data_IF_721898936928
#
_entry.id   IF_721898936928
#
_cell.length_a   1.000
_cell.length_b   1.000
_cell.length_c   1.000
_cell.angle_alpha   90.00
_cell.angle_beta   90.00
_cell.angle_gamma   90.00
#
_symmetry.space_group_name_H-M   'P 1'
#
loop_
_entity.id
_entity.type
_entity.pdbx_description
1 polymer ?
#
# COMPACT_ATOMS: atom_id res chain seq x y z
N UNK A 1 -8.32 16.80 -13.88
CA UNK A 1 -9.26 17.19 -12.53
C UNK A 1 -9.76 15.44 -12.12
N UNK A 2 -8.86 15.39 -10.67
CA UNK A 2 -10.28 14.37 -9.96
C UNK A 2 -11.26 14.54 -9.50
N UNK A 3 -12.41 14.17 -10.64
CA UNK A 3 -13.76 14.55 -10.09
C UNK A 3 -14.33 13.88 -8.53
N UNK A 4 -14.89 14.69 -8.02
CA UNK A 4 -14.95 14.57 -6.51
C UNK A 4 -16.14 13.46 -6.08
N UNK A 5 -16.92 13.09 -7.25
CA UNK A 5 -17.33 11.73 -7.35
C UNK A 5 -17.12 10.89 -7.86
N UNK A 6 -15.36 10.31 -7.81
CA UNK A 6 -14.89 9.25 -8.45
C UNK A 6 -14.69 8.40 -6.84
N UNK A 7 -14.98 8.33 -5.84
CA UNK A 7 -14.66 7.89 -4.38
C UNK A 7 -14.53 6.24 -4.82
N UNK A 8 -13.34 6.06 -4.16
CA UNK A 8 -12.59 4.71 -3.62
C UNK A 8 -12.54 4.48 -2.04
N UNK A 9 -13.82 3.93 -1.59
CA UNK A 9 -13.30 4.22 -0.02
C UNK A 9 -12.07 2.98 0.47
N UNK A 10 -11.61 2.83 1.31
CA UNK A 10 -11.02 1.91 1.74
C UNK A 10 -11.13 0.24 1.86
N UNK A 11 -12.66 0.64 2.39
CA UNK A 11 -13.57 -0.71 2.07
C UNK A 11 -13.25 -1.86 1.28
N UNK A 12 -14.10 -0.19 0.10
CA UNK A 12 -14.08 -0.62 -1.39
C UNK A 12 -12.79 -1.19 -1.91
N UNK A 13 -11.79 -0.81 -1.52
CA UNK A 13 -10.10 -1.04 -2.56
C UNK A 13 -9.73 -2.33 -1.63
N UNK A 14 -10.14 -2.90 -0.42
CA UNK A 14 -10.05 -3.95 0.48
C UNK A 14 -10.94 -5.18 -0.73
N UNK A 15 -11.92 -4.67 -0.82
CA UNK A 15 -13.42 -5.95 -1.29
C UNK A 15 -12.46 -6.81 -2.18
N UNK A 16 -12.75 -7.96 -2.24
CA UNK A 16 -12.47 -9.21 -2.74
C UNK A 16 -12.97 -9.04 -3.98
N UNK A 17 -12.32 -9.31 -5.10
CA UNK A 17 -13.76 -9.52 -6.44
C UNK A 17 -14.65 -11.07 -6.40
N UNK A 18 -15.56 -10.73 -6.95
CA UNK A 18 -16.48 -11.83 -6.96
C UNK A 18 -16.29 -13.52 -7.03
N UNK A 19 -16.55 -14.45 -5.83
CA UNK A 19 -16.28 -15.65 -6.34
C UNK A 19 -14.81 -15.92 -5.70
N UNK A 20 -14.42 -14.54 -4.90
CA UNK A 20 -12.56 -14.74 -4.24
C UNK A 20 -12.82 -14.51 -2.76
N UNK A 21 -12.12 -14.80 -1.82
CA UNK A 21 -11.66 -14.31 -0.51
C UNK A 21 -10.69 -13.49 -0.21
N UNK A 22 -10.31 -12.74 0.84
CA UNK A 22 -9.20 -12.64 1.22
C UNK A 22 -7.96 -13.42 2.05
N UNK A 23 -7.32 -13.58 1.68
CA UNK A 23 -6.16 -14.90 1.72
C UNK A 23 -4.92 -13.84 2.72
N UNK A 24 -4.54 -13.24 2.03
CA UNK A 24 -3.39 -12.00 2.93
C UNK A 24 -3.74 -10.78 2.68
N UNK A 25 -3.33 -10.03 3.59
CA UNK A 25 -3.12 -8.60 3.17
C UNK A 25 -1.75 -7.80 3.18
N UNK A 26 -0.62 -7.42 2.93
CA UNK A 26 0.44 -6.76 3.40
C UNK A 26 0.32 -5.67 3.04
N UNK A 27 0.53 -4.71 4.12
CA UNK A 27 0.27 -3.13 4.01
C UNK A 27 1.33 -2.30 4.37
N UNK A 28 1.78 -1.27 3.97
CA UNK A 28 2.46 -0.12 4.73
C UNK A 28 1.62 1.03 4.76
N UNK A 29 2.39 1.96 6.25
CA UNK A 29 1.81 3.14 6.62
C UNK A 29 3.39 4.21 7.33
N UNK A 30 2.98 5.07 6.92
CA UNK A 30 4.26 6.39 7.90
C UNK A 30 3.11 6.22 9.08
N UNK A 31 1.81 7.10 9.41
CA UNK A 31 1.25 6.65 10.57
C UNK A 31 -0.14 5.95 10.35
N UNK A 32 -0.30 5.20 12.08
CA UNK A 32 -1.06 4.38 12.32
C UNK A 32 -2.32 4.81 13.15
N UNK A 33 -3.35 4.95 13.25
CA UNK A 33 -4.08 4.72 14.33
C UNK A 33 -4.81 3.39 14.44
N UNK A 34 -4.48 2.52 15.80
CA UNK A 34 -4.51 1.32 15.67
C UNK A 34 -6.50 0.75 15.68
N UNK A 35 -7.19 2.00 15.69
CA UNK A 35 -8.43 1.85 15.60
C UNK A 35 -9.08 1.84 14.42
N UNK A 36 -8.45 2.82 13.70
CA UNK A 36 -8.62 3.13 12.31
C UNK A 36 -8.37 1.88 11.62
N UNK A 37 -7.26 1.26 12.28
CA UNK A 37 -6.55 0.01 11.73
C UNK A 37 -7.83 -1.59 11.54
N UNK A 38 -8.53 -1.13 12.29
CA UNK A 38 -9.51 -2.90 12.74
C UNK A 38 -10.63 -2.39 11.33
N UNK A 39 -10.74 -1.21 10.79
CA UNK A 39 -11.66 -0.81 9.42
C UNK A 39 -10.98 -2.04 8.56
N UNK A 40 -10.10 -2.46 8.50
CA UNK A 40 -9.38 -3.62 7.62
C UNK A 40 -10.10 -4.96 7.60
N UNK A 41 -9.86 -5.49 9.01
CA UNK A 41 -10.53 -6.55 9.19
C UNK A 41 -11.89 -6.74 9.40
N UNK A 42 -12.63 -5.55 10.10
CA UNK A 42 -13.88 -5.59 9.75
C UNK A 42 -14.21 -5.64 8.49
N UNK A 43 -14.00 -4.72 7.19
CA UNK A 43 -14.15 -4.41 5.51
C UNK A 43 -13.82 -6.14 5.36
N UNK A 44 -12.87 -7.02 5.64
CA UNK A 44 -13.16 -8.80 4.99
C UNK A 44 -14.43 -9.32 5.59
N UNK A 45 -14.91 -9.27 7.37
CA UNK A 45 -15.35 -9.63 7.92
C UNK A 45 -17.06 -9.42 7.28
N UNK A 46 -17.22 -7.99 7.48
CA UNK A 46 -18.73 -7.72 6.23
C UNK A 46 -18.81 -8.21 4.75
N UNK A 47 -17.89 -8.03 3.60
CA UNK A 47 -17.86 -8.69 2.65
C UNK A 47 -17.83 -10.38 2.91
N UNK A 48 -17.21 -11.47 3.77
CA UNK A 48 -17.82 -12.67 3.99
C UNK A 48 -19.01 -12.89 4.38
N UNK A 49 -19.73 -12.02 5.47
CA UNK A 49 -21.00 -12.28 5.72
C UNK A 49 -22.17 -12.17 4.97
N UNK A 50 -21.72 -10.79 3.84
CA UNK A 50 -22.58 -10.78 2.91
C UNK A 50 -22.95 -12.10 1.77
N UNK A 51 -21.79 -12.50 1.73
CA UNK A 51 -21.60 -13.39 0.84
C UNK A 51 -22.36 -14.94 1.23
N UNK A 52 -22.06 -15.33 2.61
CA UNK A 52 -22.39 -16.26 3.14
C UNK A 52 -24.33 -16.28 3.32
N UNK A 53 -24.68 -15.07 2.95
CA UNK A 53 -25.69 -14.65 3.06
C UNK A 53 -27.10 -14.48 4.35
N UNK A 54 -26.17 -14.63 5.00
CA UNK A 54 -26.67 -14.39 6.94
C UNK A 54 -26.89 -13.00 7.22
N UNK A 55 -28.16 -12.78 7.31
CA UNK A 55 -28.33 -11.66 7.26
C UNK A 55 -28.21 -10.61 9.17
N UNK A 56 -27.84 -11.40 10.12
CA UNK A 56 -28.15 -11.31 11.45
C UNK A 56 -27.01 -12.14 12.47
N UNK A 57 -25.41 -12.13 11.55
CA UNK A 57 -24.27 -12.27 11.89
C UNK A 57 -24.47 -11.75 13.48
N UNK A 58 -24.14 -12.45 14.64
CA UNK A 58 -24.59 -12.49 16.60
C UNK A 58 -23.23 -11.61 16.24
N UNK A 59 -23.45 -10.30 17.16
CA UNK A 59 -21.87 -9.70 17.46
C UNK A 59 -20.65 -10.87 17.80
N UNK A 60 -20.90 -11.79 18.72
CA UNK A 60 -19.83 -12.30 18.88
C UNK A 60 -19.27 -12.98 17.38
N UNK A 61 -19.74 -13.53 16.50
CA UNK A 61 -19.60 -14.20 15.45
C UNK A 61 -18.53 -13.05 14.79
N UNK A 62 -19.24 -12.16 14.56
CA UNK A 62 -18.27 -10.76 13.88
C UNK A 62 -17.07 -10.19 14.42
N UNK A 63 -17.09 -10.43 15.67
CA UNK A 63 -15.67 -9.70 16.38
C UNK A 63 -14.87 -11.45 16.38
N UNK A 64 -15.23 -12.60 16.15
CA UNK A 64 -14.08 -13.85 15.78
C UNK A 64 -14.15 -13.61 14.69
N UNK A 65 -14.97 -12.68 13.84
CA UNK A 65 -14.67 -12.95 12.49
C UNK A 65 -13.38 -11.84 12.01
N UNK A 66 -13.57 -10.67 12.76
CA UNK A 66 -12.27 -9.93 12.84
C UNK A 66 -11.08 -10.02 13.66
N UNK A 67 -11.37 -10.71 14.75
CA UNK A 67 -9.89 -11.53 14.69
C UNK A 67 -9.21 -12.48 14.19
N UNK A 68 -10.03 -13.24 13.60
CA UNK A 68 -9.62 -14.35 12.58
C UNK A 68 -8.61 -13.43 11.27
N UNK A 69 -9.53 -12.68 10.64
CA UNK A 69 -9.12 -11.61 9.55
C UNK A 69 -7.79 -11.30 10.31
N UNK A 70 -7.83 -10.25 11.26
CA UNK A 70 -6.47 -9.31 11.76
C UNK A 70 -5.40 -10.05 11.56
N UNK A 71 -5.11 -11.89 11.85
CA UNK A 71 -4.42 -12.83 11.30
C UNK A 71 -4.01 -13.10 10.36
N UNK A 72 -5.00 -12.28 9.07
CA UNK A 72 -4.69 -12.30 7.72
C UNK A 72 -3.39 -11.08 6.82
N UNK A 73 -4.23 -9.95 8.18
CA UNK A 73 -2.94 -8.46 7.50
C UNK A 73 -1.86 -8.17 8.28
N UNK A 74 -0.66 -7.99 7.57
CA UNK A 74 0.53 -7.55 7.79
C UNK A 74 0.23 -6.24 7.62
N UNK A 75 0.49 -5.29 8.68
CA UNK A 75 1.01 -3.15 8.26
C UNK A 75 2.61 -3.41 8.89
N UNK A 76 3.07 -2.94 7.71
CA UNK A 76 4.39 -1.98 8.46
C UNK A 76 4.33 -0.54 8.54
N UNK A 77 4.47 -0.06 9.85
CA UNK A 77 4.64 1.48 9.93
C UNK A 77 5.33 2.07 10.30
N UNK A 78 6.19 3.24 10.27
CA UNK A 78 7.18 3.74 10.87
C UNK A 78 6.96 4.18 12.62
N UNK A 79 7.97 3.53 13.50
CA UNK A 79 8.03 3.08 14.96
C UNK A 79 8.33 4.61 15.26
N UNK A 80 7.46 4.86 16.52
CA UNK A 80 6.82 6.08 16.82
C UNK A 80 5.77 6.85 16.51
N UNK A 81 5.20 6.34 15.40
CA UNK A 81 4.14 6.55 14.74
C UNK A 81 2.74 6.10 14.80
N UNK A 82 2.36 5.23 16.23
CA UNK A 82 1.75 4.24 16.08
C UNK A 82 0.48 5.21 16.94
N UNK A 83 -0.61 5.30 17.30
CA UNK A 83 -1.52 6.37 17.86
C UNK A 83 -2.35 5.43 18.33
N UNK A 84 -2.62 5.43 19.90
CA UNK A 84 -2.99 3.86 20.51
C UNK A 84 -4.10 4.63 21.08
N UNK A 85 -5.61 4.03 21.06
CA UNK A 85 -6.86 4.41 21.16
C UNK A 85 -6.88 4.37 22.89
N UNK A 86 -8.31 5.67 23.53
CA UNK A 86 -8.40 5.26 24.90
C UNK A 86 -9.30 3.91 25.34
N UNK A 87 -9.89 3.07 24.18
CA UNK A 87 -10.27 2.08 24.07
C UNK A 87 -9.46 0.73 23.78
N UNK A 88 -9.13 0.31 24.36
CA UNK A 88 -7.46 -0.90 23.95
C UNK A 88 -8.57 -2.28 23.96
N UNK A 89 -10.04 -2.62 24.34
CA UNK A 89 -10.75 -4.17 24.29
C UNK A 89 -10.24 -4.70 23.00
N UNK A 90 -9.99 -4.01 21.60
CA UNK A 90 -9.92 -5.10 20.24
C UNK A 90 -8.32 -4.77 20.11
N UNK A 91 -7.58 -4.59 20.50
CA UNK A 91 -6.12 -4.30 20.33
C UNK A 91 -5.42 -5.51 20.51
N UNK A 92 -5.79 -6.21 21.48
CA UNK A 92 -5.23 -7.78 21.42
C UNK A 92 -5.57 -8.87 20.11
N UNK A 93 -6.71 -8.06 19.12
CA UNK A 93 -6.53 -8.72 18.17
C UNK A 93 -5.98 -8.49 17.24
N UNK A 94 -5.24 -7.50 17.11
CA UNK A 94 -3.90 -6.49 16.08
C UNK A 94 -2.62 -7.01 16.68
N UNK A 95 -2.24 -7.96 18.11
CA UNK A 95 -1.08 -8.35 18.03
C UNK A 95 -0.78 -9.29 16.93
N UNK A 96 0.56 -9.20 16.35
CA UNK A 96 1.56 -10.18 15.38
C UNK A 96 0.97 -9.16 13.98
N UNK A 97 -0.24 -8.26 14.15
CA UNK A 97 -0.67 -7.67 12.53
C UNK A 97 -0.01 -6.31 12.29
N UNK A 98 0.20 -5.42 13.63
CA UNK A 98 1.07 -3.85 13.36
C UNK A 98 2.90 -4.87 13.75
N UNK A 99 3.44 -4.24 12.29
CA UNK A 99 4.88 -4.77 12.45
C UNK A 99 6.22 -2.99 12.66
N UNK A 100 6.47 -2.40 14.10
CA UNK A 100 7.25 -1.22 13.66
C UNK A 100 8.21 -1.35 12.94
N UNK A 101 8.87 -0.80 12.17
CA UNK A 101 9.78 -0.22 11.37
C UNK A 101 10.43 0.85 11.23
N UNK A 102 12.49 0.80 10.88
CA UNK A 102 12.83 2.18 10.68
C UNK A 102 12.86 1.89 9.60
N UNK A 103 13.01 3.40 8.72
CA UNK A 103 13.88 3.16 7.54
C UNK A 103 15.77 3.48 7.33
N UNK A 104 16.11 2.75 6.18
CA UNK A 104 17.02 2.74 6.32
C UNK A 104 17.98 3.85 6.34
N UNK A 105 19.01 4.39 6.75
CA UNK A 105 20.17 6.03 6.33
C UNK A 105 19.36 6.83 7.47
N UNK A 106 18.91 6.31 8.16
CA UNK A 106 18.12 7.64 8.84
C UNK A 106 16.97 8.50 8.79
N UNK A 107 16.78 8.05 7.76
CA UNK A 107 15.36 8.78 6.93
C UNK A 107 13.85 8.17 7.52
N UNK A 108 12.88 8.04 6.50
CA UNK A 108 11.71 8.17 7.42
C UNK A 108 10.64 6.95 6.27
N UNK A 109 10.22 5.65 7.27
CA UNK A 109 9.42 4.86 6.30
C UNK A 109 7.90 5.30 5.62
N UNK A 110 7.90 5.76 4.37
CA UNK A 110 6.77 6.68 3.85
C UNK A 110 6.03 5.76 3.12
N UNK A 111 6.06 4.72 2.50
CA UNK A 111 5.03 3.84 1.66
C UNK A 111 3.55 3.71 2.10
N UNK A 112 3.00 4.22 1.54
CA UNK A 112 1.48 3.75 1.41
C UNK A 112 0.87 2.65 0.78
N UNK A 113 1.69 1.43 0.84
CA UNK A 113 1.42 0.58 -0.52
C UNK A 113 -0.03 -0.65 0.49
N UNK A 114 -0.99 -1.02 -0.21
CA UNK A 114 -1.43 -2.81 -0.16
C UNK A 114 -1.23 -3.55 -1.27
N UNK A 115 -0.66 -4.73 -0.64
CA UNK A 115 -0.70 -6.36 -1.54
C UNK A 115 -1.67 -6.82 -1.13
N UNK A 116 -2.68 -7.55 -1.89
CA UNK A 116 -3.45 -8.23 -1.20
C UNK A 116 -3.75 -9.39 -2.19
N UNK A 117 -3.88 -10.53 -1.34
CA UNK A 117 -3.88 -11.71 -2.54
C UNK A 117 -4.79 -12.78 -2.17
N UNK A 118 -5.53 -12.82 -2.99
CA UNK A 118 -6.99 -13.52 -3.12
C UNK A 118 -7.57 -14.96 -3.36
N UNK A 119 -7.75 -15.94 -2.91
CA UNK A 119 -7.96 -17.42 -3.32
C UNK A 119 -9.39 -17.92 -4.12
N UNK A 120 -9.80 -18.55 -4.55
CA UNK A 120 -10.81 -18.96 -5.48
C UNK A 120 -11.97 -19.61 -4.36
N UNK A 121 -13.06 -19.04 -4.07
CA UNK A 121 -14.22 -20.24 -3.52
C UNK A 121 -14.65 -21.42 -4.29
N UNK A 122 -14.41 -20.62 -5.71
CA UNK A 122 -14.77 -21.44 -7.07
C UNK A 122 -14.00 -22.77 -7.57
N UNK A 123 -12.58 -22.73 -6.84
CA UNK A 123 -11.62 -23.37 -7.63
C UNK A 123 -10.67 -22.70 -8.47
N UNK A 124 -10.78 -21.42 -9.11
CA UNK A 124 -9.92 -20.38 -9.34
C UNK A 124 -8.53 -20.32 -9.31
N UNK A 125 -7.77 -19.67 -9.96
CA UNK A 125 -6.51 -19.72 -9.82
C UNK A 125 -6.54 -18.22 -9.01
N UNK A 126 -5.45 -18.24 -7.98
CA UNK A 126 -5.25 -16.77 -7.03
C UNK A 126 -5.27 -15.90 -7.61
N UNK A 127 -5.68 -14.60 -7.25
CA UNK A 127 -5.76 -13.12 -7.70
C UNK A 127 -4.57 -12.22 -6.70
N UNK A 128 -4.34 -10.91 -7.74
CA UNK A 128 -3.96 -10.41 -6.80
C UNK A 128 -4.29 -8.68 -7.23
N UNK A 129 -4.02 -7.60 -6.48
CA UNK A 129 -4.54 -6.09 -5.67
C UNK A 129 -3.33 -5.76 -5.49
N UNK A 130 -2.79 -4.58 -6.28
CA UNK A 130 -1.89 -3.50 -5.55
C UNK A 130 -2.90 -2.11 -5.21
N UNK A 131 -2.17 -1.50 -4.06
CA UNK A 131 -2.89 -0.58 -3.44
C UNK A 131 -2.16 0.46 -3.51
N UNK A 132 -1.58 1.35 -4.09
CA UNK A 132 -0.90 2.56 -3.74
C UNK A 132 -1.76 4.37 -3.53
N UNK A 133 -1.74 4.39 -2.02
CA UNK A 133 -2.74 5.87 -1.94
C UNK A 133 -1.36 6.85 -1.09
N UNK A 134 -1.79 7.90 -1.18
CA UNK A 134 -1.19 9.16 -0.41
C UNK A 134 -1.78 9.00 1.23
N UNK A 135 -2.55 8.34 1.24
CA UNK A 135 -3.88 8.55 2.86
C UNK A 135 -2.53 7.53 3.68
N UNK A 136 -2.19 8.02 5.22
CA UNK A 136 -2.06 6.74 6.15
C UNK A 136 -3.32 6.29 6.79
N UNK A 137 -3.50 5.04 7.04
CA UNK A 137 -4.37 4.68 8.28
C UNK A 137 -4.57 4.97 9.54
N UNK A 138 -5.13 6.22 9.19
CA UNK A 138 -5.64 7.36 10.79
C UNK A 138 -7.19 8.19 9.85
N UNK A 139 -7.84 8.50 10.60
CA UNK A 139 -9.03 9.07 10.90
C UNK A 139 -9.11 10.67 10.21
N UNK A 140 -8.09 11.14 9.55
CA UNK A 140 -7.66 12.19 8.78
C UNK A 140 -8.75 11.90 7.81
N UNK A 141 -9.28 13.86 7.50
CA UNK A 141 -10.33 14.20 6.18
C UNK A 141 -10.19 14.86 5.37
N UNK A 142 -8.40 14.73 5.01
CA UNK A 142 -7.90 15.26 3.92
C UNK A 142 -8.58 14.72 2.46
N UNK A 143 -8.37 15.34 1.43
CA UNK A 143 -8.45 15.02 0.26
C UNK A 143 -7.26 14.05 -0.13
N UNK A 144 -7.59 12.51 -0.44
CA UNK A 144 -6.27 11.64 -1.00
C UNK A 144 -6.23 11.35 -2.58
N UNK A 145 -5.26 10.68 -2.77
CA UNK A 145 -5.74 9.59 -4.12
C UNK A 145 -5.27 8.07 -3.67
N UNK A 146 -6.00 7.24 -4.65
CA UNK A 146 -5.61 5.89 -4.86
C UNK A 146 -5.56 5.28 -5.91
N UNK A 147 -4.20 4.69 -6.41
CA UNK A 147 -4.10 3.91 -7.23
C UNK A 147 -4.31 2.87 -7.00
N UNK A 148 -5.49 1.91 -7.32
CA UNK A 148 -6.19 0.41 -7.62
C UNK A 148 -5.34 -0.23 -8.89
N UNK A 149 -4.29 -1.35 -9.18
CA UNK A 149 -4.19 -1.93 -10.02
C UNK A 149 -4.62 -3.29 -9.18
N UNK A 150 -5.57 -3.90 -10.36
CA UNK A 150 -5.53 -5.78 -9.94
C UNK A 150 -5.14 -6.30 -11.04
N UNK A 151 -4.66 -7.60 -10.55
CA UNK A 151 -4.12 -8.73 -11.59
C UNK A 151 -4.91 -8.59 -13.03
N UNK A 152 -4.23 -8.54 -13.87
CA UNK A 152 -4.70 -8.52 -15.90
C UNK A 152 -5.41 -10.30 -15.70
N UNK A 153 -6.68 -9.76 -16.51
CA UNK A 153 -7.37 -11.23 -16.96
C UNK A 153 -6.84 -12.41 -17.93
N UNK A 154 -6.08 -10.73 -19.03
CA UNK A 154 -5.16 -11.16 -20.26
C UNK A 154 -3.56 -10.48 -19.92
N UNK A 155 -2.15 -11.53 -19.84
CA UNK A 155 -1.27 -11.11 -19.55
C UNK A 155 -0.86 -10.05 -20.77
N UNK A 156 -1.71 -10.56 -21.74
CA UNK A 156 -0.79 -9.79 -22.64
C UNK A 156 -1.02 -8.21 -22.77
N UNK A 157 -1.99 -7.72 -21.33
CA UNK A 157 -2.30 -6.60 -21.62
C UNK A 157 -1.80 -5.81 -20.03
N UNK A 158 -0.83 -6.82 -19.30
CA UNK A 158 -0.72 -6.56 -18.20
C UNK A 158 1.21 -6.25 -18.02
N UNK A 159 1.07 -5.41 -17.16
CA UNK A 159 2.95 -5.28 -16.65
C UNK A 159 3.31 -6.04 -15.45
N UNK A 160 4.19 -6.29 -15.53
CA UNK A 160 5.37 -6.98 -14.14
C UNK A 160 5.69 -5.54 -14.08
N UNK A 161 5.59 -5.78 -12.41
CA UNK A 161 6.01 -4.68 -11.33
C UNK A 161 7.70 -5.22 -10.84
N UNK A 162 8.92 -5.73 -11.19
CA UNK A 162 9.77 -5.48 -11.14
C UNK A 162 10.71 -5.64 -9.66
N UNK A 163 10.09 -4.04 -9.22
CA UNK A 163 10.76 -3.60 -7.92
C UNK A 163 9.64 -4.09 -6.46
N UNK A 164 8.37 -4.33 -6.99
CA UNK A 164 7.17 -4.87 -5.66
C UNK A 164 7.89 -6.09 -5.26
N UNK A 165 8.34 -7.02 -5.59
CA UNK A 165 8.84 -8.47 -5.03
C UNK A 165 9.90 -8.13 -3.93
N UNK A 166 11.03 -7.24 -4.70
CA UNK A 166 12.05 -6.88 -3.76
C UNK A 166 11.46 -5.98 -2.69
N UNK A 167 10.81 -4.73 -2.80
CA UNK A 167 9.86 -3.92 -1.76
C UNK A 167 9.20 -4.84 -0.73
N UNK A 168 8.63 -5.75 -1.15
CA UNK A 168 7.95 -6.88 0.03
C UNK A 168 8.81 -7.44 0.90
N UNK A 169 10.08 -8.10 0.41
CA UNK A 169 11.03 -9.18 0.80
C UNK A 169 11.78 -8.18 2.04
N UNK A 170 11.91 -6.55 1.44
CA UNK A 170 12.49 -5.98 1.88
C UNK A 170 11.92 -5.48 3.74
N UNK A 171 10.31 -5.59 3.48
CA UNK A 171 9.89 -5.21 4.88
C UNK A 171 10.48 -5.69 6.00
N UNK A 172 10.22 -7.42 6.08
CA UNK A 172 10.95 -8.17 7.56
C UNK A 172 12.01 -7.18 8.44
N UNK A 173 12.78 -6.81 6.98
CA UNK A 173 14.46 -6.83 7.51
C UNK A 173 14.39 -4.93 7.88
N UNK A 174 13.10 -3.99 7.69
CA UNK A 174 12.76 -3.23 8.55
C UNK A 174 12.19 -2.75 10.01
N UNK A 175 11.68 -4.04 10.12
CA UNK A 175 11.45 -4.28 11.32
C UNK A 175 12.13 -4.20 12.52
N UNK A 176 11.76 -3.19 13.69
CA UNK A 176 12.57 -2.78 14.77
C UNK A 176 12.49 -3.88 15.79
N UNK A 177 11.56 -5.46 15.56
CA UNK A 177 12.05 -6.06 16.41
C UNK A 177 11.36 -7.79 14.87
N UNK A 178 12.21 -8.70 15.57
CA UNK A 178 11.93 -9.44 14.48
C UNK A 178 10.60 -10.35 14.18
N UNK A 179 9.97 -10.27 12.75
CA UNK A 179 8.63 -10.74 13.03
C UNK A 179 8.78 -12.26 13.12
N UNK A 180 7.54 -12.94 13.47
CA UNK A 180 7.08 -14.81 12.95
C UNK A 180 7.88 -15.09 12.13
N UNK A 181 8.70 -16.18 12.07
CA UNK A 181 8.77 -17.02 10.70
C UNK A 181 7.91 -17.04 9.91
N UNK A 182 7.03 -17.38 10.43
CA UNK A 182 5.68 -18.08 9.46
C UNK A 182 4.87 -16.45 8.53
N UNK A 183 5.15 -15.57 9.53
CA UNK A 183 4.85 -14.57 8.68
C UNK A 183 5.74 -14.40 7.58
N UNK A 184 7.12 -13.86 7.90
CA UNK A 184 8.02 -14.07 7.07
C UNK A 184 8.47 -14.83 5.57
N UNK A 185 7.78 -16.05 5.83
CA UNK A 185 7.60 -17.00 5.34
C UNK A 185 6.83 -16.84 4.11
N UNK A 186 5.16 -16.51 4.67
CA UNK A 186 4.19 -16.09 3.97
C UNK A 186 4.84 -14.73 3.32
N UNK A 187 5.26 -13.71 3.71
CA UNK A 187 5.31 -12.45 2.81
C UNK A 187 6.79 -13.00 1.79
N UNK A 188 7.33 -13.68 2.26
CA UNK A 188 8.87 -14.38 0.73
C UNK A 188 7.66 -15.08 -0.06
N UNK A 189 6.79 -15.90 0.12
CA UNK A 189 6.51 -16.29 -0.55
C UNK A 189 5.01 -15.85 -1.43
N UNK A 190 4.78 -14.94 -1.37
CA UNK A 190 3.94 -14.02 -1.71
C UNK A 190 4.82 -13.17 -2.80
N UNK A 191 5.75 -12.29 -2.54
CA UNK A 191 6.93 -12.10 -3.27
C UNK A 191 6.98 -12.50 -4.23
N UNK A 192 7.80 -13.94 -4.10
CA UNK A 192 7.42 -14.55 -4.67
C UNK A 192 6.80 -15.32 -6.21
N UNK A 193 5.31 -15.15 -5.59
CA UNK A 193 4.70 -15.16 -6.88
C UNK A 193 4.28 -14.49 -7.78
N UNK A 194 4.35 -12.82 -6.78
CA UNK A 194 4.41 -11.93 -7.66
C UNK A 194 5.64 -11.44 -8.43
N UNK A 195 6.74 -11.92 -9.12
CA UNK A 195 7.24 -11.95 -9.74
C UNK A 195 7.11 -12.22 -11.34
N UNK A 196 5.90 -13.34 -11.11
CA UNK A 196 5.16 -13.34 -12.88
C UNK A 196 4.25 -13.09 -13.11
N UNK A 197 3.39 -12.11 -11.67
CA UNK A 197 1.93 -11.27 -11.68
C UNK A 197 1.96 -10.25 -12.54
N UNK A 198 0.90 -9.91 -13.74
CA UNK A 198 0.93 -8.93 -14.29
C UNK A 198 -0.42 -7.91 -14.08
N UNK A 199 -0.16 -6.80 -13.65
CA UNK A 199 -0.89 -6.40 -13.33
C UNK A 199 -1.67 -5.07 -14.77
N UNK A 200 -3.19 -4.68 -14.62
CA UNK A 200 -3.93 -4.15 -15.63
C UNK A 200 -3.24 -2.73 -15.61
N UNK A 201 -2.94 -1.80 -16.25
CA UNK A 201 -2.82 -0.41 -16.10
C UNK A 201 -4.21 0.33 -16.41
N UNK A 202 -4.27 1.26 -15.63
CA UNK A 202 -5.19 1.74 -15.70
C UNK A 202 -5.67 2.57 -17.27
N UNK A 203 -6.74 3.12 -17.64
CA UNK A 203 -6.72 3.59 -19.12
C UNK A 203 -6.13 4.57 -19.32
N UNK A 204 -5.77 5.07 -20.75
CA UNK A 204 -5.03 5.36 -21.38
C UNK A 204 -3.25 5.52 -20.83
N UNK A 205 -2.62 4.69 -19.72
CA UNK A 205 -1.71 4.59 -19.66
C UNK A 205 -0.81 2.81 -20.22
N UNK A 206 0.00 3.46 -20.77
CA UNK A 206 1.05 2.67 -22.13
C UNK A 206 2.07 2.16 -21.40
N UNK A 207 2.34 1.89 -20.31
CA UNK A 207 3.69 1.89 -19.28
C UNK A 207 3.63 1.72 -18.08
N UNK A 208 3.70 0.66 -16.90
CA UNK A 208 3.52 0.87 -15.41
C UNK A 208 5.62 0.86 -14.98
N UNK A 209 5.31 1.22 -14.16
CA UNK A 209 6.91 0.67 -13.23
C UNK A 209 6.47 0.79 -11.67
N UNK A 210 7.08 -0.08 -10.82
CA UNK A 210 7.12 -0.08 -9.55
C UNK A 210 8.53 0.96 -9.09
N UNK A 211 8.73 2.13 -8.29
CA UNK A 211 9.80 2.25 -7.68
C UNK A 211 9.98 2.12 -6.24
N UNK A 212 10.83 1.61 -5.65
CA UNK A 212 10.83 1.17 -4.05
C UNK A 212 12.34 2.26 -3.95
N UNK A 213 12.08 3.39 -3.80
CA UNK A 213 12.95 4.39 -2.95
C UNK A 213 13.22 3.99 -1.88
N UNK A 214 14.98 4.57 -1.77
CA UNK A 214 15.44 4.36 -0.29
C UNK A 214 15.26 3.16 0.42
N UNK A 215 15.22 1.78 -0.13
CA UNK A 215 15.84 0.27 0.30
C UNK A 215 16.74 -0.10 -0.32
N UNK A 216 17.23 0.21 -1.33
CA UNK A 216 18.99 -0.31 -1.67
C UNK A 216 19.92 1.01 -1.24
N UNK A 217 21.49 0.04 -1.01
CA UNK A 217 22.15 1.48 -0.88
C UNK A 217 22.45 1.89 -2.31
N UNK A 218 21.90 1.71 -3.43
CA UNK A 218 22.24 2.61 -4.75
C UNK A 218 20.70 2.93 -4.90
N UNK A 219 20.87 4.34 -4.92
CA UNK A 219 19.83 4.92 -5.80
C UNK A 219 19.02 4.96 -6.70
N UNK A 220 17.38 4.76 -6.08
CA UNK A 220 16.46 4.52 -7.41
C UNK A 220 16.44 5.62 -7.59
N UNK A 221 16.75 6.05 -9.40
CA UNK A 221 16.28 7.12 -9.96
C UNK A 221 15.74 7.05 -10.93
N UNK A 222 13.93 7.52 -10.22
CA UNK A 222 12.78 7.10 -11.47
C UNK A 222 12.68 8.22 -12.51
N UNK A 223 13.69 9.12 -12.34
CA UNK A 223 13.45 10.10 -13.12
C UNK A 223 13.96 10.10 -14.79
N UNK A 224 13.41 10.51 -15.90
CA UNK A 224 14.08 10.30 -16.85
C UNK A 224 15.38 11.12 -17.13
N UNK A 225 16.61 10.57 -17.80
CA UNK A 225 17.28 11.31 -18.20
C UNK A 225 17.48 12.65 -19.32
N UNK A 226 16.45 12.72 -19.99
CA UNK A 226 16.49 13.84 -20.75
C UNK A 226 14.42 14.12 -21.10
N UNK A 227 14.33 15.37 -21.12
CA UNK A 227 13.05 16.30 -21.17
C UNK A 227 12.79 17.15 -21.82
N UNK A 228 12.05 17.15 -22.81
CA UNK A 228 11.75 18.24 -23.62
C UNK A 228 10.78 19.56 -22.85
N UNK A 229 10.20 19.07 -21.87
CA UNK A 229 9.24 20.12 -20.60
C UNK A 229 9.59 19.47 -19.39
N UNK A 230 9.62 20.25 -18.65
CA UNK A 230 9.68 19.65 -16.89
C UNK A 230 8.89 20.85 -16.17
N UNK A 231 7.66 20.05 -15.65
CA UNK A 231 6.56 20.37 -14.33
C UNK A 231 7.52 19.78 -13.10
N UNK A 232 7.99 20.68 -12.03
CA UNK A 232 8.31 19.91 -11.00
C UNK A 232 7.04 20.70 -9.89
N UNK A 233 6.32 19.66 -9.49
CA UNK A 233 5.54 20.09 -7.82
C UNK A 233 5.51 19.38 -6.84
N UNK A 234 6.20 20.06 -6.14
CA UNK A 234 6.46 19.23 -4.75
C UNK A 234 6.41 20.67 -3.35
N UNK A 235 5.67 20.41 -2.15
CA UNK A 235 5.45 21.01 -1.25
C UNK A 235 7.15 21.08 -0.22
N UNK A 236 8.01 20.13 -0.72
CA UNK A 236 9.28 20.00 0.07
C UNK A 236 10.21 19.94 -1.03
N UNK A 237 10.74 21.38 -1.76
CA UNK A 237 11.92 21.28 -2.78
C UNK A 237 12.77 21.34 -1.97
N UNK A 238 14.04 20.43 -2.88
CA UNK A 238 15.59 19.94 -2.13
C UNK A 238 16.51 20.20 -3.47
N UNK A 239 17.14 21.25 -3.35
CA UNK A 239 17.94 21.71 -4.63
C UNK A 239 18.78 20.41 -4.88
N UNK A 240 19.74 19.71 -4.24
CA UNK A 240 20.36 18.80 -4.49
C UNK A 240 19.45 18.02 -5.79
N UNK A 241 18.17 17.68 -5.25
CA UNK A 241 17.35 17.18 -6.14
C UNK A 241 16.57 17.63 -7.40
N UNK A 242 16.70 19.08 -7.54
CA UNK A 242 16.64 19.43 -8.79
C UNK A 242 17.55 19.62 -9.39
N UNK A 243 19.09 19.50 -8.83
CA UNK A 243 19.79 19.70 -10.03
C UNK A 243 20.22 18.22 -10.28
N UNK A 244 19.61 17.47 -9.99
CA UNK A 244 19.91 15.88 -10.59
C UNK A 244 18.95 15.86 -11.94
N UNK A 245 17.67 16.83 -11.97
CA UNK A 245 16.64 16.85 -13.13
C UNK A 245 17.44 17.10 -14.37
N UNK A 246 16.76 16.71 -15.51
CA UNK A 246 17.40 17.43 -16.90
C UNK A 246 17.02 18.52 -17.13
N UNK A 247 18.26 19.62 -17.26
CA UNK A 247 18.36 21.03 -17.31
C UNK A 247 18.04 21.39 -18.91
N UNK A 248 18.24 20.52 -20.00
CA UNK A 248 18.22 21.45 -21.61
C UNK A 248 16.58 21.03 -21.65
N UNK A 249 15.98 21.00 -20.91
CA UNK A 249 14.71 21.93 -21.51
C UNK A 249 14.16 22.97 -22.32
N UNK A 250 12.81 22.60 -23.03
CA UNK A 250 12.92 24.00 -24.10
C UNK A 250 11.81 24.51 -23.03
N UNK A 251 11.30 23.82 -21.86
CA UNK A 251 10.38 24.37 -20.65
C UNK A 251 10.88 23.92 -19.48
N UNK A 252 10.58 24.40 -18.27
CA UNK A 252 10.52 24.29 -16.79
C UNK A 252 10.06 25.02 -16.24
N UNK A 253 9.12 24.77 -15.22
CA UNK A 253 8.55 25.26 -14.18
C UNK A 253 8.48 24.57 -12.94
N UNK A 254 8.76 24.92 -12.01
CA UNK A 254 8.63 24.80 -10.60
C UNK A 254 7.36 25.32 -9.94
N UNK A 255 6.20 24.69 -9.04
CA UNK A 255 4.94 24.54 -8.28
C UNK A 255 5.86 24.51 -6.76
N UNK A 256 6.23 25.39 -5.95
CA UNK A 256 5.45 25.11 -4.39
C UNK A 256 5.80 25.78 -3.56
N UNK A 257 6.03 25.88 -2.16
CA UNK A 257 5.26 26.95 -1.36
C UNK A 257 6.68 27.62 -0.70
N UNK A 258 5.79 28.78 -0.95
CA UNK A 258 6.76 29.81 -0.83
C UNK A 258 8.15 30.01 -0.03
N UNK A 259 8.05 29.28 1.36
CA UNK A 259 8.93 29.38 2.40
C UNK A 259 10.09 27.98 2.06
N UNK A 260 9.65 27.18 0.64
CA UNK A 260 10.95 26.10 0.46
C UNK A 260 11.55 26.53 -0.63
N UNK A 261 11.40 27.83 -1.27
CA UNK A 261 11.87 28.16 -2.30
C UNK A 261 13.22 29.33 -2.23
N UNK A 262 13.21 29.63 -0.82
CA UNK A 262 13.86 30.55 -0.69
C UNK A 262 15.54 30.09 -0.48
N UNK A 263 15.55 28.73 -0.28
CA UNK A 263 16.58 27.63 -0.68
C UNK A 263 16.84 27.20 -1.51
N UNK A 264 16.32 27.28 -2.61
CA UNK A 264 16.75 26.39 -4.05
C UNK A 264 17.19 27.38 -5.45
#
# INVERSE_FOLDING_TARGET
MLQPDNRLTLLDALRPPPGYTVDRAIGTTYSLDLQAMLTAPAAFALVQATASGEPDTAPIELLDSIRRHSRRIVIFCQGGQIATPAQTRLLPFLEGAVVPVRAPGGGVFHPKVWVLRFISTTGNPTRYRLLVATRNLTFDRSWDTVLRLDEADDDADGYVLDQLPQFLNRLPDLAVQPIEPEQRKAISAIARELEDIRFAPPPGVVAMAFHAIGLDAAPSWPFPAEARRIFVCSPFLDAPLLARLPHATEWSAVLSRPETMDGV
#
